data_IF_205470303650
#
_entry.id   IF_205470303650
#
_cell.length_a   1.000
_cell.length_b   1.000
_cell.length_c   1.000
_cell.angle_alpha   90.00
_cell.angle_beta   90.00
_cell.angle_gamma   90.00
#
_symmetry.space_group_name_H-M   'P 1'
#
loop_
_entity.id
_entity.type
_entity.pdbx_description
1 polymer ?
#
# COMPACT_ATOMS: atom_id res chain seq x y z
N UNK A 1 -2.93 -1.89 19.60
CA UNK A 1 -2.06 -2.72 19.36
C UNK A 1 -1.60 -2.85 18.26
N UNK A 2 -0.67 -3.29 17.47
CA UNK A 2 -0.98 -4.25 15.84
C UNK A 2 -0.89 -5.62 16.16
N UNK A 3 -1.83 -6.36 15.34
CA UNK A 3 -1.72 -7.87 15.41
C UNK A 3 -0.18 -8.54 15.21
N UNK A 4 0.54 -9.30 16.56
CA UNK A 4 2.30 -9.92 16.30
C UNK A 4 2.01 -10.43 14.71
N UNK A 5 0.49 -11.13 14.44
CA UNK A 5 0.91 -11.88 13.17
C UNK A 5 1.26 -10.58 11.92
N UNK A 6 0.84 -9.48 11.82
CA UNK A 6 1.08 -8.97 10.83
C UNK A 6 2.30 -8.06 11.01
N UNK A 7 2.45 -7.72 12.03
CA UNK A 7 4.02 -7.40 12.41
C UNK A 7 5.23 -8.17 12.05
N UNK A 8 5.17 -9.18 11.97
CA UNK A 8 6.04 -10.35 11.67
C UNK A 8 6.00 -10.38 9.92
N UNK A 9 5.01 -10.57 9.28
CA UNK A 9 5.06 -10.11 8.11
C UNK A 9 5.39 -9.24 7.32
N UNK A 10 4.89 -7.85 8.33
CA UNK A 10 5.90 -6.57 7.15
C UNK A 10 6.79 -6.58 7.71
N UNK A 11 7.76 -7.49 8.77
CA UNK A 11 9.42 -7.34 9.34
C UNK A 11 9.92 -8.41 8.37
N UNK A 12 9.26 -9.42 7.45
CA UNK A 12 9.78 -10.11 6.90
C UNK A 12 10.20 -9.81 5.37
N UNK A 13 8.33 -8.91 5.01
CA UNK A 13 9.21 -7.94 3.42
C UNK A 13 9.99 -6.88 4.08
N UNK A 14 10.13 -6.11 5.32
CA UNK A 14 11.19 -4.92 5.52
C UNK A 14 12.54 -5.41 5.43
N UNK A 15 12.76 -6.81 5.65
CA UNK A 15 13.94 -7.44 5.42
C UNK A 15 14.25 -8.15 4.39
N UNK A 16 13.46 -8.25 3.41
CA UNK A 16 13.79 -8.54 2.44
C UNK A 16 14.12 -7.80 1.46
N UNK A 17 15.37 -8.15 0.18
CA UNK A 17 15.73 -7.03 -1.04
C UNK A 17 15.05 -8.48 -2.28
N UNK A 18 14.57 -6.84 -3.23
CA UNK A 18 13.68 -7.36 -4.20
C UNK A 18 14.64 -7.26 -5.24
N UNK A 19 14.59 -8.26 -6.79
CA UNK A 19 15.41 -7.64 -7.61
C UNK A 19 15.00 -8.03 -8.65
N UNK A 20 15.37 -8.03 -10.20
CA UNK A 20 14.51 -7.83 -11.16
C UNK A 20 13.66 -8.91 -11.49
N UNK A 21 13.59 -10.25 -10.77
CA UNK A 21 13.12 -11.41 -11.28
C UNK A 21 11.86 -11.46 -10.29
N UNK A 22 11.60 -10.59 -8.81
CA UNK A 22 10.52 -10.89 -8.01
C UNK A 22 9.48 -10.69 -8.42
N UNK A 23 9.15 -10.23 -9.33
CA UNK A 23 7.90 -9.77 -9.86
C UNK A 23 6.17 -10.44 -9.11
N UNK A 24 7.09 -11.71 -9.39
CA UNK A 24 6.51 -12.91 -8.76
C UNK A 24 5.95 -13.49 -7.16
N UNK A 25 6.81 -12.77 -6.34
CA UNK A 25 7.23 -13.33 -5.53
C UNK A 25 6.77 -11.88 -4.75
N UNK A 26 7.05 -10.78 -5.36
CA UNK A 26 6.51 -9.27 -4.75
C UNK A 26 5.25 -9.03 -4.21
N UNK A 27 4.33 -9.93 -5.83
CA UNK A 27 2.84 -10.22 -5.75
C UNK A 27 2.11 -11.26 -4.69
N UNK A 28 2.80 -12.58 -4.29
CA UNK A 28 2.49 -13.43 -3.48
C UNK A 28 2.70 -12.70 -2.03
N UNK A 29 4.04 -11.77 -1.92
CA UNK A 29 4.08 -11.15 -0.70
C UNK A 29 2.61 -10.01 -0.12
N UNK A 30 2.45 -9.31 -1.30
CA UNK A 30 1.38 -8.28 -1.31
C UNK A 30 -0.10 -9.22 -1.26
N UNK A 31 -0.38 -10.31 -1.28
CA UNK A 31 -1.43 -11.24 -1.24
C UNK A 31 -1.52 -11.52 0.64
N UNK A 32 -0.03 -12.03 0.60
CA UNK A 32 0.44 -12.15 2.23
C UNK A 32 -0.01 -10.94 3.49
N UNK A 33 0.15 -9.95 2.81
CA UNK A 33 -0.15 -8.49 3.38
C UNK A 33 -1.72 -8.29 3.05
N UNK A 34 -2.63 -8.58 2.42
CA UNK A 34 -4.04 -8.60 1.94
C UNK A 34 -4.57 -9.34 2.89
N UNK A 35 -4.35 -10.40 3.18
CA UNK A 35 -5.13 -11.25 4.15
C UNK A 35 -5.27 -11.14 5.64
N UNK A 36 -4.10 -10.80 5.82
CA UNK A 36 -3.72 -10.25 7.27
C UNK A 36 -4.00 -8.86 7.42
N UNK A 37 -4.35 -7.98 6.29
CA UNK A 37 -4.70 -6.57 6.58
C UNK A 37 -6.33 -6.82 6.74
N UNK A 38 -7.51 -8.03 5.76
CA UNK A 38 -8.40 -8.44 5.56
C UNK A 38 -8.52 -8.57 7.11
N UNK A 39 -8.29 -9.54 7.62
CA UNK A 39 -8.36 -10.34 9.02
C UNK A 39 -8.21 -8.91 10.15
N UNK A 40 -7.78 -7.89 9.76
CA UNK A 40 -7.17 -6.77 11.07
C UNK A 40 -8.50 -6.18 11.14
N UNK A 41 -9.40 -5.98 9.71
CA UNK A 41 -10.25 -5.26 9.41
C UNK A 41 -11.51 -6.29 10.15
N UNK A 42 -11.92 -7.11 9.69
CA UNK A 42 -12.61 -8.85 10.35
C UNK A 42 -12.70 -7.99 12.19
N UNK A 43 -11.57 -8.20 12.91
CA UNK A 43 -11.39 -8.36 13.67
C UNK A 43 -11.08 -6.85 15.13
N UNK A 44 -11.33 -5.81 14.27
CA UNK A 44 -11.77 -4.63 14.93
C UNK A 44 -12.98 -4.78 15.83
N UNK A 45 -12.44 -4.21 17.11
CA UNK A 45 -13.68 -4.04 18.65
C UNK A 45 -13.35 -2.37 18.59
N UNK A 46 -14.17 -2.27 18.85
CA UNK A 46 -14.76 -0.32 19.17
C UNK A 46 -14.68 -0.63 20.52
N UNK A 47 -13.37 0.34 20.98
CA UNK A 47 -12.74 0.83 22.24
C UNK A 47 -11.10 0.59 22.27
N UNK A 48 -10.96 2.27 22.40
CA UNK A 48 -9.10 2.30 21.95
C UNK A 48 -9.35 3.73 22.98
N UNK A 49 -8.06 3.39 23.87
CA UNK A 49 -7.65 4.74 24.94
C UNK A 49 -6.50 5.76 24.08
N UNK A 50 -6.36 5.63 22.91
CA UNK A 50 -5.85 6.69 22.23
C UNK A 50 -5.76 8.44 22.72
N UNK A 51 -4.97 9.00 22.86
CA UNK A 51 -5.23 10.18 23.52
C UNK A 51 -4.83 11.44 22.41
N UNK A 52 -5.55 12.18 22.17
CA UNK A 52 -5.35 13.24 20.69
C UNK A 52 -3.97 12.75 20.02
N UNK A 53 -3.30 13.21 21.03
CA UNK A 53 -1.79 14.24 20.76
C UNK A 53 -1.33 12.41 20.09
N UNK A 54 -1.50 11.12 20.28
CA UNK A 54 -0.99 9.89 19.83
C UNK A 54 -1.92 9.70 18.24
N UNK A 55 -3.07 9.95 18.64
CA UNK A 55 -4.11 9.87 17.43
C UNK A 55 -3.24 10.77 15.90
N UNK A 56 -3.39 12.05 16.51
CA UNK A 56 -2.67 13.20 15.33
C UNK A 56 -1.19 12.42 14.78
N UNK A 57 -0.67 11.89 15.43
CA UNK A 57 1.01 11.43 15.64
C UNK A 57 1.15 10.21 14.40
N UNK A 58 -0.08 9.42 15.07
CA UNK A 58 -0.62 7.72 14.26
C UNK A 58 -1.08 8.49 12.49
N UNK A 59 -1.70 9.40 13.07
CA UNK A 59 -2.70 9.71 11.16
C UNK A 59 -1.36 10.51 10.32
N UNK A 60 -0.60 11.50 10.78
CA UNK A 60 0.13 12.14 10.19
C UNK A 60 1.65 11.14 10.06
N UNK A 61 1.73 10.17 10.28
CA UNK A 61 2.71 9.24 10.19
C UNK A 61 1.85 8.06 9.12
N UNK A 62 0.91 7.36 9.18
CA UNK A 62 0.18 7.15 7.65
C UNK A 62 -0.08 8.48 6.58
N UNK A 63 -0.56 9.65 6.62
CA UNK A 63 -0.45 10.32 5.45
C UNK A 63 1.11 10.11 4.83
N UNK A 64 1.76 10.62 5.56
CA UNK A 64 3.23 10.41 5.10
C UNK A 64 4.02 9.09 3.99
N UNK A 65 3.72 7.70 5.02
CA UNK A 65 3.81 6.35 4.38
C UNK A 65 2.59 6.54 2.87
N UNK A 66 1.50 7.24 3.13
CA UNK A 66 0.78 7.16 1.43
C UNK A 66 1.49 8.22 0.57
N UNK A 67 1.84 9.10 1.10
CA UNK A 67 2.55 10.03 -0.09
C UNK A 67 4.11 9.31 -0.58
N UNK A 68 5.08 9.00 0.13
CA UNK A 68 6.11 7.56 0.18
C UNK A 68 5.57 7.00 -0.89
N UNK A 69 4.95 5.83 -0.83
CA UNK A 69 4.25 4.67 -1.68
C UNK A 69 3.58 5.41 -2.95
N UNK A 70 2.86 6.58 -2.95
CA UNK A 70 2.27 7.08 -3.92
C UNK A 70 3.82 7.13 -5.06
N UNK A 71 4.94 7.88 -4.47
CA UNK A 71 5.89 8.01 -5.16
C UNK A 71 7.06 6.93 -5.70
N UNK A 72 6.49 6.19 -4.80
CA UNK A 72 7.56 5.00 -5.43
C UNK A 72 6.63 3.73 -6.24
N UNK A 73 5.65 3.97 -5.96
CA UNK A 73 4.72 3.28 -6.71
C UNK A 73 4.50 4.24 -8.27
N UNK A 74 4.75 5.52 -8.53
CA UNK A 74 5.17 5.91 -9.91
C UNK A 74 6.37 5.23 -10.61
N UNK A 75 7.93 5.40 -9.78
CA UNK A 75 9.34 5.56 -9.88
C UNK A 75 9.05 4.16 -10.44
N UNK A 76 8.21 2.98 -9.86
CA UNK A 76 8.20 1.45 -10.34
C UNK A 76 7.14 1.37 -11.67
N UNK A 77 6.33 2.27 -12.12
CA UNK A 77 5.77 2.49 -13.17
C UNK A 77 6.34 2.85 -14.68
N UNK A 78 7.20 4.13 -14.04
CA UNK A 78 8.01 4.93 -15.06
C UNK A 78 9.39 3.74 -15.13
N UNK A 79 9.60 3.08 -14.13
CA UNK A 79 11.05 2.15 -14.91
C UNK A 79 10.43 0.71 -15.77
N UNK A 80 9.57 0.48 -16.07
CA UNK A 80 8.89 -0.79 -17.06
C UNK A 80 9.29 -0.31 -18.04
N UNK A 81 9.12 0.71 -18.34
CA UNK A 81 9.78 1.18 -19.86
C UNK A 81 10.90 1.16 -19.89
N UNK A 82 11.86 1.04 -19.06
CA UNK A 82 13.14 0.55 -19.45
C UNK A 82 13.87 -1.15 -19.57
N UNK A 83 15.01 -0.95 -19.96
CA UNK A 83 15.29 -2.47 -19.57
C UNK A 83 15.04 -3.22 -18.18
N UNK A 84 14.70 -4.09 -17.93
CA UNK A 84 14.23 -5.09 -16.51
C UNK A 84 15.10 -4.81 -15.73
N UNK A 85 16.69 -4.63 -15.51
CA UNK A 85 17.22 -3.69 -14.67
C UNK A 85 17.28 -2.71 -14.02
N UNK A 86 16.34 -1.99 -14.64
CA UNK A 86 16.00 -0.64 -13.77
C UNK A 86 15.03 -1.04 -13.11
N UNK A 87 14.13 -1.89 -12.93
CA UNK A 87 12.92 -2.33 -12.18
C UNK A 87 13.38 -2.40 -10.56
N UNK A 88 14.46 -3.13 -10.29
CA UNK A 88 15.15 -4.02 -9.35
C UNK A 88 14.65 -3.18 -7.51
N UNK A 89 15.37 -1.15 -8.00
CA UNK A 89 15.40 -0.54 -7.06
C UNK A 89 13.74 0.17 -6.83
N UNK A 90 13.39 0.66 -7.68
CA UNK A 90 12.23 0.81 -7.72
C UNK A 90 10.87 0.08 -7.18
N UNK A 91 11.07 -1.56 -7.53
CA UNK A 91 9.96 -2.48 -7.04
C UNK A 91 10.57 -2.69 -5.72
N UNK A 92 11.80 -2.39 -5.32
CA UNK A 92 11.92 -3.07 -3.88
C UNK A 92 11.34 -2.01 -2.75
N UNK A 93 11.58 -0.69 -3.28
CA UNK A 93 11.08 0.75 -2.45
C UNK A 93 9.55 1.01 -2.52
N UNK A 94 8.62 0.43 -3.57
CA UNK A 94 7.55 0.56 -3.54
C UNK A 94 7.38 -0.65 -2.52
N UNK A 95 7.71 -1.98 -2.84
CA UNK A 95 7.17 -3.13 -1.86
C UNK A 95 7.35 -2.52 -0.29
N UNK A 96 8.46 -1.95 0.01
CA UNK A 96 8.54 -1.39 1.20
C UNK A 96 7.68 -0.76 1.97
N UNK A 97 7.69 0.66 0.82
CA UNK A 97 6.78 1.23 1.33
C UNK A 97 5.17 1.07 1.52
N UNK A 98 4.59 -0.10 0.95
CA UNK A 98 3.45 -0.57 1.07
C UNK A 98 3.46 -1.55 2.42
N UNK A 99 4.62 -2.02 2.42
CA UNK A 99 4.57 -2.91 3.99
C UNK A 99 4.97 -1.86 4.78
N UNK A 100 5.13 -0.79 5.07
CA UNK A 100 5.14 0.47 5.83
C UNK A 100 3.78 1.31 5.90
N UNK A 101 3.10 0.99 4.85
CA UNK A 101 1.61 1.80 4.60
C UNK A 101 0.68 1.01 5.39
N UNK A 102 0.75 -0.29 5.36
CA UNK A 102 0.27 -1.27 5.62
C UNK A 102 -0.05 -1.02 7.32
N UNK A 103 1.35 -1.32 8.03
CA UNK A 103 1.82 -1.33 9.42
C UNK A 103 0.94 -0.08 9.89
N UNK A 104 1.13 1.12 9.35
CA UNK A 104 0.83 2.40 9.85
C UNK A 104 -0.70 2.34 9.64
N UNK A 105 -1.75 2.01 8.87
CA UNK A 105 -2.90 2.18 8.04
C UNK A 105 -3.55 1.35 9.65
N UNK A 106 -2.82 0.06 10.20
CA UNK A 106 -3.64 -0.54 11.43
C UNK A 106 -3.09 -0.19 12.22
N UNK A 107 -2.27 0.87 12.78
CA UNK A 107 -1.91 1.61 13.59
C UNK A 107 -3.27 2.51 13.93
N UNK A 108 -3.45 3.27 12.56
CA UNK A 108 -5.25 4.36 12.90
C UNK A 108 -6.12 3.55 13.46
N UNK A 109 -6.24 2.12 12.47
CA UNK A 109 -7.59 1.51 12.57
C UNK A 109 -7.49 1.36 13.83
N UNK A 110 -7.00 1.21 14.55
CA UNK A 110 -6.83 0.80 16.32
C UNK A 110 -6.80 1.60 17.17
N UNK A 111 -6.37 2.71 16.37
CA UNK A 111 -6.79 4.08 17.37
C UNK A 111 -7.63 5.02 16.95
N UNK A 112 -8.71 4.55 16.27
CA UNK A 112 -10.12 4.84 16.05
C UNK A 112 -10.81 4.61 16.98
N UNK A 113 -11.64 5.59 17.86
CA UNK A 113 -12.72 5.54 18.67
C UNK A 113 -14.03 4.73 17.82
N UNK A 114 -14.51 5.17 16.38
CA UNK A 114 -15.32 4.88 15.59
C UNK A 114 -14.78 3.37 14.90
N UNK A 115 -15.57 1.99 14.77
CA UNK A 115 -14.80 0.72 14.12
C UNK A 115 -15.94 1.02 12.39
N UNK A 116 -16.57 1.64 12.62
CA UNK A 116 -17.25 2.27 11.03
C UNK A 116 -16.18 2.57 10.13
N UNK A 117 -15.52 4.19 10.66
CA UNK A 117 -14.65 4.45 10.41
C UNK A 117 -13.26 3.86 9.93
N UNK A 118 -12.49 3.12 11.23
CA UNK A 118 -11.44 2.28 10.82
C UNK A 118 -11.85 1.44 9.61
N UNK A 119 -13.11 0.60 10.07
CA UNK A 119 -13.16 -0.28 8.73
C UNK A 119 -13.52 0.36 7.45
N UNK A 120 -14.00 1.73 7.61
CA UNK A 120 -13.57 2.92 5.94
C UNK A 120 -12.31 2.62 5.20
N UNK A 121 -11.34 3.18 6.36
CA UNK A 121 -9.82 3.36 6.41
C UNK A 121 -9.59 2.19 5.87
N UNK A 122 -9.73 0.51 6.47
CA UNK A 122 -9.36 -0.46 6.14
C UNK A 122 -9.46 -1.30 4.74
N UNK A 123 -10.61 -0.48 4.40
CA UNK A 123 -11.32 -1.33 3.13
C UNK A 123 -10.93 -0.55 2.01
N UNK A 124 -10.89 1.40 2.67
CA UNK A 124 -9.60 2.46 1.27
C UNK A 124 -8.25 1.44 1.12
N UNK A 125 -7.74 1.15 2.13
CA UNK A 125 -6.07 0.39 2.43
C UNK A 125 -6.65 -1.03 1.02
N UNK A 126 -7.28 -2.05 1.70
CA UNK A 126 -7.28 -3.04 0.99
C UNK A 126 -7.42 -2.50 -0.20
N UNK A 127 -8.21 -1.77 -0.87
CA UNK A 127 -8.38 -1.57 -2.25
C UNK A 127 -7.18 -0.82 -3.30
N UNK A 128 -6.44 -0.10 -2.23
CA UNK A 128 -5.15 0.48 -2.48
C UNK A 128 -4.24 -1.12 -3.09
N UNK A 129 -4.00 -1.70 -1.82
CA UNK A 129 -3.66 -2.36 -2.11
C UNK A 129 -3.56 -4.04 -3.43
N UNK A 130 -5.04 -4.28 -3.48
CA UNK A 130 -5.19 -4.69 -4.25
C UNK A 130 -4.98 -4.84 -5.80
N UNK A 131 -5.05 -3.16 -5.68
CA UNK A 131 -4.81 -2.48 -7.70
C UNK A 131 -3.37 -2.14 -7.51
N UNK A 132 -2.47 -2.10 -6.33
CA UNK A 132 -0.96 -2.32 -6.78
C UNK A 132 -0.93 -3.62 -7.20
N UNK A 133 -1.03 -4.88 -6.29
CA UNK A 133 -1.05 -6.37 -6.64
C UNK A 133 -1.13 -6.59 -8.28
N UNK A 134 -2.30 -5.82 -8.95
CA UNK A 134 -2.90 -5.78 -10.28
C UNK A 134 -1.71 -5.18 -10.71
N UNK A 135 -1.37 -3.59 -10.66
CA UNK A 135 -0.63 -2.88 -11.10
C UNK A 135 1.11 -3.85 -11.17
N UNK A 136 1.22 -4.61 -9.98
CA UNK A 136 2.54 -5.53 -9.99
C UNK A 136 2.83 -6.32 -11.44
N UNK A 137 1.62 -7.19 -11.07
CA UNK A 137 1.07 -8.16 -12.48
C UNK A 137 1.11 -7.50 -14.01
N UNK A 138 0.35 -6.12 -14.33
CA UNK A 138 0.77 -5.72 -15.15
C UNK A 138 2.10 -5.06 -15.65
N UNK A 139 2.56 -4.57 -14.71
CA UNK A 139 4.17 -4.04 -14.56
C UNK A 139 5.24 -4.93 -15.10
N UNK A 140 5.21 -6.41 -14.64
CA UNK A 140 6.38 -7.36 -15.20
C UNK A 140 6.07 -7.71 -16.92
N UNK A 141 4.40 -7.50 -16.55
CA UNK A 141 4.21 -7.90 -18.59
C UNK A 141 4.60 -6.96 -19.47
N UNK A 142 4.57 -5.93 -19.09
CA UNK A 142 4.84 -4.47 -19.60
C UNK A 142 6.53 -4.62 -19.95
N UNK A 143 7.14 -4.71 -18.97
CA UNK A 143 8.79 -4.55 -18.72
C UNK A 143 9.80 -4.31 -20.32
N UNK A 144 10.67 -3.46 -20.22
CA UNK A 144 10.95 -3.15 -21.64
C UNK A 144 10.44 -3.57 -23.09
N UNK A 145 8.67 -3.43 -22.90
CA UNK A 145 8.29 -3.64 -24.32
C UNK A 145 7.75 -1.45 -24.66
N UNK A 146 7.63 -1.31 -25.84
CA UNK A 146 7.19 -0.39 -26.13
C UNK A 146 6.25 0.67 -25.73
N UNK A 147 6.02 1.68 -26.28
CA UNK A 147 5.03 2.61 -25.56
C UNK A 147 3.89 2.01 -26.24
N UNK A 148 3.56 1.52 -27.35
CA UNK A 148 2.23 1.34 -28.03
C UNK A 148 1.55 0.15 -27.75
N UNK A 149 2.43 -0.75 -27.09
CA UNK A 149 1.98 -2.28 -27.23
C UNK A 149 1.14 -2.29 -25.99
N UNK A 150 0.11 -3.50 -25.91
CA UNK A 150 -1.04 -3.86 -25.33
C UNK A 150 -1.13 -3.35 -23.73
N UNK A 151 0.31 -4.41 -23.68
CA UNK A 151 0.43 -4.33 -22.10
C UNK A 151 1.28 -3.01 -21.29
N UNK A 152 1.98 -2.25 -22.14
CA UNK A 152 2.15 -1.00 -21.35
C UNK A 152 0.80 -0.15 -21.16
N UNK A 153 -0.03 -0.09 -22.30
CA UNK A 153 -1.19 0.60 -22.20
C UNK A 153 -2.30 -0.12 -21.29
N UNK A 154 -2.17 -1.24 -20.84
CA UNK A 154 -3.09 -2.08 -19.74
C UNK A 154 -2.27 -1.34 -18.44
N UNK A 155 -1.05 -1.65 -18.05
CA UNK A 155 -0.43 -1.03 -17.35
C UNK A 155 -0.61 0.59 -16.61
N UNK A 156 -0.49 1.55 -17.73
CA UNK A 156 -1.21 2.44 -17.66
C UNK A 156 -2.01 2.79 -16.80
N UNK A 157 -3.43 2.25 -17.27
CA UNK A 157 -4.85 1.91 -16.82
C UNK A 157 -4.81 1.48 -15.33
N UNK A 158 -3.90 0.58 -15.00
CA UNK A 158 -3.88 -0.46 -13.73
C UNK A 158 -3.13 1.02 -12.90
N UNK A 159 -2.04 1.79 -13.47
CA UNK A 159 -1.66 2.94 -12.65
C UNK A 159 -2.65 3.96 -12.19
N UNK A 160 -3.59 4.04 -13.10
CA UNK A 160 -3.96 5.25 -12.68
C UNK A 160 -5.31 5.41 -12.10
N UNK A 161 -5.90 3.64 -12.35
CA UNK A 161 -6.94 3.17 -11.01
C UNK A 161 -6.21 3.30 -10.11
N UNK A 162 -4.65 2.93 -9.52
CA UNK A 162 -4.15 3.07 -8.48
C UNK A 162 -3.96 4.23 -7.75
N UNK A 163 -3.62 5.25 -9.06
CA UNK A 163 -3.51 6.99 -8.67
C UNK A 163 -4.82 7.37 -8.17
N UNK A 164 -6.22 6.90 -8.67
CA UNK A 164 -7.55 7.74 -8.06
C UNK A 164 -7.74 7.06 -6.48
N UNK A 165 -7.45 5.59 -6.52
CA UNK A 165 -7.73 4.99 -5.04
C UNK A 165 -6.30 5.79 -3.65
N UNK A 166 -5.48 6.25 -4.50
CA UNK A 166 -4.55 6.58 -3.34
C UNK A 166 -5.12 7.88 -3.16
N UNK A 167 -5.47 8.83 -4.34
CA UNK A 167 -5.88 10.14 -3.90
C UNK A 167 -7.36 10.49 -3.02
N UNK A 168 -8.25 9.03 -3.05
CA UNK A 168 -9.08 9.24 -2.33
C UNK A 168 -8.68 8.68 -0.90
N UNK A 169 -7.94 7.97 -0.49
CA UNK A 169 -7.31 7.53 0.44
C UNK A 169 -6.61 9.04 1.46
N UNK A 170 -5.86 9.32 0.50
CA UNK A 170 -5.30 10.67 1.22
C UNK A 170 -6.59 11.79 1.85
N UNK A 171 -7.20 12.03 0.46
CA UNK A 171 -8.52 12.52 1.17
C UNK A 171 -9.12 12.06 2.06
N UNK A 172 -9.85 10.95 2.60
CA UNK A 172 -9.68 10.25 3.48
C UNK A 172 -8.85 10.52 4.83
N UNK A 173 -7.90 10.41 4.74
CA UNK A 173 -7.42 10.38 5.86
C UNK A 173 -7.21 12.20 6.40
N UNK A 174 -7.20 12.84 5.18
CA UNK A 174 -7.10 14.64 5.22
C UNK A 174 -8.35 14.94 6.22
N UNK A 175 -9.48 14.40 5.43
CA UNK A 175 -10.97 14.38 6.88
C UNK A 175 -11.02 13.97 7.78
N UNK A 176 -10.39 13.05 8.36
CA UNK A 176 -10.22 12.35 9.75
C UNK A 176 -9.02 13.22 10.40
N UNK A 177 -8.21 14.40 9.70
CA UNK A 177 -7.30 15.31 10.42
C UNK A 177 -7.76 16.27 10.99
N UNK A 178 -8.84 16.66 9.90
CA UNK A 178 -9.62 17.95 10.05
C UNK A 178 -10.65 17.81 11.32
N UNK A 179 -10.48 16.26 12.03
CA UNK A 179 -12.21 16.52 12.17
C UNK A 179 -13.51 16.17 11.52
N UNK A 180 -14.56 15.13 11.91
CA UNK A 180 -15.73 15.56 11.27
C UNK A 180 -16.27 16.56 12.65
#
# INVERSE_FOLDING_TARGET
MVSPAVSRSVMAILSKTYGTQDFDGAREDVERLLTQLKMTVEGLQGQTTCSDKQWQAVLQDLQLQTKEFVSDAKRLVASTSGPRELAAEPLHAAMHSLARLLLHSQAVMTAMRSVHHAQHVGFQVIKVTTAFKSTLAAGDAAVAKPRNDPHVIYLMRQAQYLAGLLSTLLTTLTTLQQGL
#
